data_IF_219043158298
#
_entry.id   IF_219043158298
#
_cell.length_a   1.000
_cell.length_b   1.000
_cell.length_c   1.000
_cell.angle_alpha   90.00
_cell.angle_beta   90.00
_cell.angle_gamma   90.00
#
_symmetry.space_group_name_H-M   'P 1'
#
loop_
_entity.id
_entity.type
_entity.pdbx_description
1 polymer ?
#
# COMPACT_ATOMS: atom_id res chain seq x y z
N UNK A 1 -9.56 29.41 -14.31
CA UNK A 1 -8.75 28.25 -14.01
C UNK A 1 -6.95 28.44 -13.75
N UNK A 2 -6.67 28.64 -12.61
CA UNK A 2 -5.43 28.82 -12.13
C UNK A 2 -5.02 27.44 -12.30
N UNK A 3 -3.73 27.30 -13.32
CA UNK A 3 -2.66 25.87 -13.34
C UNK A 3 -2.02 26.28 -12.17
N UNK A 4 -1.82 24.84 -11.79
CA UNK A 4 -0.45 25.00 -11.16
C UNK A 4 0.90 25.20 -11.76
N UNK A 5 1.27 26.12 -11.57
CA UNK A 5 2.80 26.23 -12.24
C UNK A 5 3.84 25.27 -11.30
N UNK A 6 4.64 24.24 -12.13
CA UNK A 6 5.65 23.35 -11.63
C UNK A 6 6.58 24.17 -11.59
N UNK A 7 7.38 24.01 -10.21
CA UNK A 7 8.94 24.42 -10.40
C UNK A 7 9.75 23.95 -11.60
N UNK A 8 10.26 24.84 -12.38
CA UNK A 8 11.57 23.81 -13.41
C UNK A 8 12.24 22.86 -12.72
N UNK A 9 12.73 23.01 -11.17
CA UNK A 9 13.24 21.90 -10.44
C UNK A 9 13.02 20.33 -9.80
N UNK A 10 11.34 20.28 -10.29
CA UNK A 10 10.49 19.33 -9.99
C UNK A 10 10.90 18.05 -10.87
N UNK A 11 11.31 16.86 -9.96
CA UNK A 11 11.65 15.53 -10.71
C UNK A 11 9.86 15.00 -10.41
N UNK A 12 9.98 14.33 -11.32
CA UNK A 12 8.45 14.02 -11.58
C UNK A 12 9.12 11.85 -12.01
N UNK A 13 8.96 11.33 -10.83
CA UNK A 13 9.31 9.91 -11.11
C UNK A 13 8.01 9.06 -11.11
N UNK A 14 7.63 8.16 -12.37
CA UNK A 14 6.39 7.33 -12.84
C UNK A 14 6.90 6.14 -11.85
N UNK A 15 6.40 5.21 -11.19
CA UNK A 15 5.84 4.17 -10.56
C UNK A 15 4.50 3.29 -10.63
N UNK A 16 4.77 1.75 -10.14
CA UNK A 16 3.47 0.72 -10.65
C UNK A 16 3.51 -0.13 -9.47
N UNK A 17 2.23 -0.35 -8.74
CA UNK A 17 2.20 -1.02 -7.76
C UNK A 17 2.79 -2.28 -8.44
N UNK A 18 3.30 -3.18 -7.39
CA UNK A 18 4.34 -4.53 -7.63
C UNK A 18 3.44 -5.58 -7.87
N UNK A 19 2.10 -5.90 -7.27
CA UNK A 19 1.81 -6.45 -7.58
C UNK A 19 1.00 -6.43 -9.51
N UNK A 20 0.67 -5.65 -9.77
CA UNK A 20 0.10 -4.89 -10.99
C UNK A 20 1.61 -4.95 -12.18
N UNK A 21 2.74 -4.42 -11.37
CA UNK A 21 4.02 -4.59 -12.44
C UNK A 21 4.64 -6.17 -12.23
N UNK A 22 3.73 -7.08 -11.49
CA UNK A 22 4.34 -8.42 -11.68
C UNK A 22 3.52 -8.98 -12.61
N UNK A 23 2.37 -8.46 -13.45
CA UNK A 23 1.61 -9.16 -14.53
C UNK A 23 2.16 -8.47 -15.60
N UNK A 24 2.98 -6.97 -15.64
CA UNK A 24 3.71 -6.56 -17.29
C UNK A 24 5.06 -7.66 -17.79
N UNK A 25 5.07 -7.30 -18.74
CA UNK A 25 6.59 -7.51 -18.98
C UNK A 25 7.39 -7.48 -18.53
N UNK A 26 8.76 -7.72 -18.38
CA UNK A 26 10.33 -8.09 -17.65
C UNK A 26 10.72 -6.93 -17.39
N UNK A 27 10.52 -6.18 -18.95
CA UNK A 27 11.64 -4.93 -18.52
C UNK A 27 10.82 -3.47 -18.38
N UNK A 28 9.62 -3.70 -18.13
CA UNK A 28 8.71 -2.63 -17.30
C UNK A 28 9.48 -2.75 -16.23
N UNK A 29 9.89 -3.71 -15.10
CA UNK A 29 9.81 -4.05 -13.65
C UNK A 29 10.88 -2.84 -13.19
N UNK A 30 12.71 -2.85 -13.77
CA UNK A 30 13.43 -2.04 -14.05
C UNK A 30 12.56 -0.29 -13.68
N UNK A 31 11.69 -0.32 -14.12
CA UNK A 31 11.93 0.99 -14.78
C UNK A 31 10.30 1.65 -13.80
N UNK A 32 10.23 0.88 -13.63
CA UNK A 32 8.35 1.27 -12.93
C UNK A 32 8.37 0.65 -11.29
N UNK A 33 8.76 -0.24 -10.84
CA UNK A 33 8.96 -0.82 -9.31
C UNK A 33 8.79 0.80 -8.84
N UNK A 34 7.93 0.61 -8.08
CA UNK A 34 8.04 1.56 -6.92
C UNK A 34 9.68 1.12 -5.40
N UNK A 35 9.33 -0.12 -5.88
CA UNK A 35 11.49 -0.55 -5.71
C UNK A 35 12.50 0.24 -5.40
N UNK A 36 12.68 1.06 -6.81
CA UNK A 36 13.34 1.82 -7.14
C UNK A 36 13.37 3.46 -6.95
N UNK A 37 12.03 3.83 -6.05
CA UNK A 37 11.27 5.24 -5.62
C UNK A 37 11.59 5.29 -4.36
N UNK A 38 12.60 5.95 -4.23
CA UNK A 38 13.04 6.65 -3.19
C UNK A 38 11.58 7.65 -2.25
N UNK A 39 10.87 7.05 -0.92
CA UNK A 39 9.99 7.25 -0.31
C UNK A 39 8.58 6.98 -0.93
N UNK A 40 8.40 5.87 -1.88
CA UNK A 40 7.63 5.51 -2.65
C UNK A 40 7.29 4.17 -1.80
N UNK A 41 5.35 4.39 -1.01
CA UNK A 41 4.73 3.26 -0.40
C UNK A 41 4.98 2.20 -0.30
N UNK A 42 6.09 1.48 -0.10
CA UNK A 42 5.48 -0.33 0.00
C UNK A 42 4.66 -0.55 1.52
N UNK A 43 4.81 1.21 1.89
CA UNK A 43 3.87 0.82 3.46
C UNK A 43 2.72 0.06 3.21
N UNK A 44 1.82 -0.28 2.15
CA UNK A 44 0.64 -1.08 2.08
C UNK A 44 1.01 -2.55 1.93
N UNK A 45 2.05 -2.94 1.42
CA UNK A 45 2.33 -4.34 1.51
C UNK A 45 2.60 -4.73 2.95
N UNK A 46 4.11 -3.77 3.65
CA UNK A 46 4.04 -3.98 5.33
C UNK A 46 2.92 -3.61 5.86
N UNK A 47 1.58 -3.40 5.72
CA UNK A 47 0.90 -3.18 6.72
C UNK A 47 0.04 -4.09 6.55
N UNK A 48 -0.24 -4.43 5.66
CA UNK A 48 -0.85 -5.75 4.96
C UNK A 48 -0.32 -7.26 6.09
N UNK A 49 1.19 -7.30 5.83
CA UNK A 49 1.62 -8.72 6.58
C UNK A 49 1.21 -8.39 8.01
N UNK A 50 1.60 -7.39 9.03
CA UNK A 50 0.49 -6.79 10.32
C UNK A 50 -0.76 -7.87 10.43
N UNK A 51 -1.80 -7.61 9.28
CA UNK A 51 -3.07 -7.70 9.00
C UNK A 51 -3.21 -9.56 9.09
N UNK A 52 -2.54 -10.14 8.61
CA UNK A 52 -2.35 -11.34 8.20
C UNK A 52 -2.63 -12.51 9.03
N UNK A 53 -1.73 -12.16 10.12
CA UNK A 53 -2.05 -12.65 11.49
C UNK A 53 -3.23 -12.83 11.92
N UNK A 54 -3.77 -11.57 11.80
CA UNK A 54 -5.49 -11.49 12.19
C UNK A 54 -6.39 -11.65 11.37
N UNK A 55 -5.82 -12.18 9.99
CA UNK A 55 -6.61 -12.91 9.61
C UNK A 55 -6.95 -14.55 9.74
N UNK A 56 -5.49 -14.65 9.93
CA UNK A 56 -5.78 -16.35 10.49
C UNK A 56 -6.24 -16.78 11.52
N UNK A 57 -6.44 -15.26 12.55
CA UNK A 57 -6.97 -16.11 13.60
C UNK A 57 -8.71 -15.59 13.99
N UNK A 58 -8.91 -15.31 12.57
CA UNK A 58 -10.50 -14.91 12.44
C UNK A 58 -10.89 -15.83 11.53
N UNK A 59 -10.25 -17.21 11.03
CA UNK A 59 -10.72 -17.88 9.81
C UNK A 59 -11.71 -18.80 10.67
N UNK A 60 -11.84 -19.00 11.63
CA UNK A 60 -13.02 -19.73 12.36
C UNK A 60 -14.17 -19.17 12.78
N UNK A 61 -13.84 -17.84 12.58
CA UNK A 61 -14.91 -16.96 13.31
C UNK A 61 -16.08 -16.98 12.34
N UNK A 62 -17.23 -16.49 13.03
CA UNK A 62 -18.49 -16.38 11.77
C UNK A 62 -18.54 -14.82 11.14
N UNK A 63 -18.89 -15.02 9.82
CA UNK A 63 -18.26 -14.09 9.07
C UNK A 63 -18.91 -12.60 9.55
N UNK A 64 -19.73 -12.18 10.23
CA UNK A 64 -20.19 -10.86 10.90
C UNK A 64 -18.80 -10.60 11.92
N UNK A 65 -18.53 -11.81 12.46
CA UNK A 65 -17.21 -11.30 13.43
C UNK A 65 -16.26 -11.30 13.16
N UNK A 66 -15.62 -12.19 12.14
CA UNK A 66 -13.89 -11.96 11.24
C UNK A 66 -14.06 -10.24 10.58
N UNK A 67 -15.63 -10.00 10.03
CA UNK A 67 -15.15 -8.76 9.69
C UNK A 67 -15.24 -7.25 10.80
N UNK A 68 -15.94 -7.74 11.57
CA UNK A 68 -15.77 -6.51 13.01
C UNK A 68 -14.19 -6.79 13.67
N UNK A 69 -13.29 -8.24 13.60
CA UNK A 69 -12.38 -8.17 14.06
C UNK A 69 -11.13 -7.15 13.32
N UNK A 70 -11.29 -7.47 11.31
CA UNK A 70 -10.14 -6.80 10.71
C UNK A 70 -10.50 -5.45 10.96
N UNK A 71 -11.61 -5.04 10.78
CA UNK A 71 -11.76 -3.57 11.26
C UNK A 71 -11.39 -2.85 12.01
N UNK A 72 -11.50 -3.23 13.14
CA UNK A 72 -10.82 -2.83 14.84
C UNK A 72 -9.26 -2.62 13.95
N UNK A 73 -8.56 -3.97 14.03
CA UNK A 73 -7.26 -3.63 13.81
C UNK A 73 -6.76 -2.97 12.24
N UNK A 74 -7.30 -3.03 11.32
CA UNK A 74 -7.17 -1.67 10.61
C UNK A 74 -7.48 -0.33 11.32
N UNK A 75 -7.98 -0.13 11.86
CA UNK A 75 -8.47 1.19 12.77
C UNK A 75 -7.02 1.47 13.54
N UNK A 76 -6.83 0.68 14.55
CA UNK A 76 -6.24 0.84 15.53
C UNK A 76 -4.25 0.80 14.49
N UNK A 77 -4.11 0.08 13.37
CA UNK A 77 -2.64 0.63 12.50
C UNK A 77 -3.19 2.13 12.20
N UNK A 78 -4.06 2.30 11.90
CA UNK A 78 -4.66 3.73 11.81
C UNK A 78 -4.46 4.72 12.52
N UNK A 79 -4.87 4.66 13.10
CA UNK A 79 -4.98 5.48 14.58
C UNK A 79 -3.26 5.75 15.52
N UNK A 80 -2.60 4.72 15.38
CA UNK A 80 -1.54 4.82 15.77
C UNK A 80 -0.33 5.34 14.85
N UNK A 81 -0.68 5.61 13.68
CA UNK A 81 0.60 6.51 12.66
C UNK A 81 -0.21 7.91 12.71
N UNK A 82 -1.62 8.26 13.40
CA UNK A 82 -1.86 10.07 13.32
C UNK A 82 -1.44 10.53 14.42
N UNK A 83 -0.87 9.37 15.89
CA UNK A 83 -0.39 9.99 16.56
C UNK A 83 0.93 9.89 17.20
#
# INVERSE_FOLDING_TARGET
PEFLELYDSLEIIGAVGKWHLATHILECFPKFSLNFVEGSGEILETLWSGLDEVVRMTQVMSIAHHQEVIDEYMNDSNWRKII
#
